data_IF_351716081166
#
_entry.id   IF_351716081166
#
_cell.length_a   1.000
_cell.length_b   1.000
_cell.length_c   1.000
_cell.angle_alpha   90.00
_cell.angle_beta   90.00
_cell.angle_gamma   90.00
#
_symmetry.space_group_name_H-M   'P 1'
#
loop_
_entity.id
_entity.type
_entity.pdbx_description
1 polymer ?
#
# COMPACT_ATOMS: atom_id res chain seq x y z
N UNK A 1 10.62 4.23 -1.70
CA UNK A 1 10.44 5.70 -1.11
C UNK A 1 10.79 4.51 0.55
N UNK A 2 12.26 5.30 1.16
CA UNK A 2 11.82 4.66 2.39
C UNK A 2 11.66 4.91 3.23
N UNK A 3 10.95 3.72 4.58
CA UNK A 3 9.79 3.57 6.06
C UNK A 3 9.32 5.17 6.38
N UNK A 4 10.12 6.09 6.30
CA UNK A 4 10.04 7.48 6.58
C UNK A 4 8.55 8.24 5.92
N UNK A 5 9.76 8.49 4.44
CA UNK A 5 9.27 8.77 3.29
C UNK A 5 7.49 7.92 3.56
N UNK A 6 7.14 6.78 3.13
CA UNK A 6 6.02 5.90 3.03
C UNK A 6 5.00 6.58 4.40
N UNK A 7 5.26 6.35 5.34
CA UNK A 7 4.96 7.01 6.87
C UNK A 7 4.01 8.26 6.65
N UNK A 8 5.22 8.95 6.39
CA UNK A 8 4.69 10.62 5.77
C UNK A 8 3.78 10.55 4.69
N UNK A 9 4.01 10.21 3.28
CA UNK A 9 3.03 9.69 2.88
C UNK A 9 1.90 9.38 2.86
N UNK A 10 1.18 8.10 3.87
CA UNK A 10 0.29 7.92 4.37
C UNK A 10 0.01 8.81 5.37
N UNK A 11 0.40 9.67 6.58
CA UNK A 11 -0.21 10.40 6.96
C UNK A 11 -0.73 11.65 6.44
N UNK A 12 -0.45 11.73 5.49
CA UNK A 12 -0.99 13.06 4.24
C UNK A 12 -1.90 12.89 3.42
N UNK A 13 -1.95 11.82 3.15
CA UNK A 13 -3.30 11.66 2.15
C UNK A 13 -4.20 10.44 2.87
N UNK A 14 -3.94 10.44 4.23
CA UNK A 14 -5.38 9.00 4.38
C UNK A 14 -6.42 9.46 4.47
N UNK A 15 -6.62 11.00 4.98
CA UNK A 15 -8.13 11.44 5.55
C UNK A 15 -8.62 11.41 3.65
N UNK A 16 -8.13 12.07 2.74
CA UNK A 16 -8.31 12.05 1.57
C UNK A 16 -8.57 11.50 0.74
N UNK A 17 -7.61 9.59 0.67
CA UNK A 17 -7.98 8.98 -0.29
C UNK A 17 -9.21 7.80 0.49
N UNK A 18 -8.85 7.37 1.88
CA UNK A 18 -10.00 6.25 2.36
C UNK A 18 -11.30 6.68 2.17
N UNK A 19 -12.54 5.68 1.49
CA UNK A 19 -13.48 6.25 1.07
C UNK A 19 -13.71 6.74 -0.10
N UNK A 20 -13.11 7.18 -0.69
CA UNK A 20 -12.94 8.01 -1.77
C UNK A 20 -12.76 7.19 -2.82
N UNK A 21 -13.28 7.38 -4.15
CA UNK A 21 -13.33 6.90 -5.49
C UNK A 21 -11.47 7.14 -6.52
N UNK A 22 -10.67 6.64 -6.36
CA UNK A 22 -9.44 6.53 -6.71
C UNK A 22 -9.48 5.25 -8.03
N UNK A 23 -9.12 6.07 -9.15
CA UNK A 23 -8.97 5.48 -10.58
C UNK A 23 -10.65 4.13 -10.32
N UNK A 24 -11.29 4.83 -10.21
CA UNK A 24 -12.82 4.07 -10.18
C UNK A 24 -12.61 2.76 -9.18
N UNK A 25 -12.03 3.01 -8.05
CA UNK A 25 -12.50 1.91 -6.77
C UNK A 25 -11.76 2.76 -5.55
N UNK A 26 -13.43 2.66 -4.42
CA UNK A 26 -12.86 3.42 -3.33
C UNK A 26 -12.11 2.45 -2.65
N UNK A 27 -11.10 3.24 -1.65
CA UNK A 27 -10.53 2.80 -0.95
C UNK A 27 -10.64 2.41 0.09
N UNK A 28 -10.47 1.50 0.84
CA UNK A 28 -11.08 0.72 2.12
C UNK A 28 -9.80 0.97 3.38
N UNK A 29 -8.39 0.74 2.56
CA UNK A 29 -7.67 1.20 3.66
C UNK A 29 -6.14 1.55 2.75
N UNK A 30 -4.57 1.97 3.21
CA UNK A 30 -3.76 1.66 2.53
C UNK A 30 -2.45 0.72 3.44
N UNK A 31 -1.66 0.21 2.60
CA UNK A 31 -0.61 -0.64 2.81
C UNK A 31 0.94 0.44 2.61
N UNK A 32 1.17 -0.33 3.53
CA UNK A 32 2.72 0.13 2.65
C UNK A 32 3.29 -1.33 2.60
N UNK A 33 4.09 -1.31 1.09
CA UNK A 33 4.62 -2.67 1.49
C UNK A 33 5.59 -2.32 -0.26
N UNK A 34 6.78 -3.60 -0.41
CA UNK A 34 7.58 -3.44 -1.66
C UNK A 34 7.30 -2.92 -2.59
N UNK A 35 7.71 -2.42 -3.34
CA UNK A 35 7.75 -1.49 -4.61
C UNK A 35 8.08 -2.83 -5.96
N UNK A 36 9.10 -3.47 -5.68
CA UNK A 36 9.00 -4.68 -6.21
C UNK A 36 8.86 -5.90 -5.78
N UNK A 37 7.69 -6.23 -7.14
CA UNK A 37 6.53 -7.53 -6.98
C UNK A 37 7.15 -8.48 -6.69
N UNK A 38 8.53 -8.84 -7.19
CA UNK A 38 9.05 -10.20 -6.84
C UNK A 38 9.40 -10.34 -5.71
N UNK A 39 9.68 -9.52 -4.82
CA UNK A 39 10.45 -9.29 -3.33
C UNK A 39 8.85 -9.60 -2.28
N UNK A 40 7.61 -9.62 -3.10
CA UNK A 40 6.47 -9.22 -1.93
C UNK A 40 6.22 -10.51 -1.24
N UNK A 41 6.64 -11.85 -1.56
CA UNK A 41 6.37 -12.73 -0.98
C UNK A 41 7.84 -12.71 0.43
N UNK A 42 8.63 -11.92 0.12
CA UNK A 42 9.37 -12.39 1.32
C UNK A 42 9.40 -11.23 2.48
N UNK A 43 8.55 -10.45 1.72
CA UNK A 43 7.54 -9.15 2.75
C UNK A 43 6.73 -9.93 3.79
N UNK A 44 6.10 -10.70 2.99
CA UNK A 44 4.81 -11.23 3.36
C UNK A 44 5.23 -11.87 4.81
N UNK A 45 6.36 -12.81 4.28
CA UNK A 45 6.29 -13.70 5.34
C UNK A 45 7.61 -13.09 6.55
N UNK A 46 7.86 -12.03 5.96
CA UNK A 46 8.80 -11.07 7.48
C UNK A 46 7.58 -9.97 8.10
N UNK A 47 6.55 -10.04 7.77
CA UNK A 47 5.56 -9.61 8.25
C UNK A 47 4.63 -10.26 9.20
N UNK A 48 4.30 -11.18 8.54
CA UNK A 48 3.56 -13.00 9.54
C UNK A 48 4.87 -13.07 10.41
N UNK A 49 6.26 -12.99 10.50
CA UNK A 49 6.52 -13.36 11.41
C UNK A 49 7.16 -12.55 12.40
N UNK A 50 7.27 -11.02 12.35
CA UNK A 50 7.65 -9.86 13.11
C UNK A 50 6.72 -8.85 13.17
N UNK A 51 5.66 -8.69 12.46
CA UNK A 51 4.24 -7.89 12.43
C UNK A 51 4.96 -6.69 11.41
N UNK A 52 4.04 -5.97 11.28
CA UNK A 52 3.78 -4.55 9.81
C UNK A 52 5.00 -3.89 9.94
N UNK A 53 4.69 -3.45 11.27
CA UNK A 53 6.10 -1.93 11.72
C UNK A 53 7.59 -2.64 10.85
N UNK A 54 8.10 -3.90 11.98
CA UNK A 54 9.22 -4.21 11.66
C UNK A 54 9.73 -4.39 10.24
N UNK A 55 8.42 -5.46 9.90
CA UNK A 55 9.04 -5.59 8.11
C UNK A 55 9.12 -4.23 7.50
N UNK A 56 8.56 -3.68 7.62
CA UNK A 56 8.35 -2.12 6.82
C UNK A 56 9.83 -1.48 6.93
N UNK A 57 10.29 -1.64 8.67
CA UNK A 57 11.40 -0.75 9.09
C UNK A 57 12.97 -1.39 8.27
N UNK A 58 12.94 -3.08 8.14
CA UNK A 58 13.48 -4.01 8.26
C UNK A 58 14.05 -4.21 6.70
N UNK A 59 13.07 -4.12 5.82
CA UNK A 59 13.13 -3.81 4.40
C UNK A 59 13.54 -2.57 4.05
N UNK A 60 13.27 -1.72 4.93
CA UNK A 60 13.65 0.03 4.29
C UNK A 60 15.78 -0.52 4.62
N UNK A 61 15.80 -0.71 5.79
CA UNK A 61 17.03 -1.23 6.08
C UNK A 61 17.74 -1.69 5.34
N UNK A 62 17.56 -2.73 4.49
CA UNK A 62 18.09 -3.74 3.19
C UNK A 62 18.00 -2.73 2.50
N UNK A 63 17.54 -1.49 1.96
CA UNK A 63 18.04 -0.75 1.08
C UNK A 63 17.00 -0.80 -0.14
N UNK A 64 15.70 -1.70 0.03
CA UNK A 64 14.77 -2.65 -0.81
C UNK A 64 13.35 -0.91 -0.46
N UNK A 65 13.06 -0.30 -1.76
CA UNK A 65 12.37 0.44 -1.66
C UNK A 65 10.47 0.02 -1.40
N UNK A 66 9.84 0.92 -0.50
CA UNK A 66 8.65 0.97 -0.36
C UNK A 66 7.76 1.62 -1.35
N UNK A 67 6.81 1.21 -1.33
CA UNK A 67 5.92 2.23 -2.45
C UNK A 67 4.23 2.24 -1.28
N UNK A 68 3.45 3.09 -1.42
CA UNK A 68 2.27 3.18 -0.14
C UNK A 68 0.81 2.51 -1.87
N UNK A 69 -0.05 1.50 -1.03
CA UNK A 69 -0.99 1.22 -1.97
C UNK A 69 -2.41 1.65 -1.14
N UNK A 70 -3.04 2.01 -2.01
CA UNK A 70 -4.44 2.02 -2.04
C UNK A 70 -5.47 0.38 -2.06
N UNK A 71 -5.77 0.14 -0.90
CA UNK A 71 -6.47 -1.18 -1.09
C UNK A 71 -8.05 -1.09 -1.18
N UNK A 72 -8.36 -1.61 -2.53
CA UNK A 72 -9.92 -1.32 -2.64
C UNK A 72 -10.31 -2.89 -2.44
N UNK A 73 -11.78 -3.10 -2.45
CA UNK A 73 -12.23 -4.37 -1.81
C UNK A 73 -13.17 -4.82 -2.69
N UNK A 74 -12.99 -5.62 -4.37
CA UNK A 74 -14.40 -5.80 -4.85
C UNK A 74 -14.68 -7.36 -4.94
N UNK A 75 -15.80 -7.64 -6.08
CA UNK A 75 -15.95 -9.08 -5.61
C UNK A 75 -16.18 -9.57 -7.10
N UNK A 76 -15.76 -11.05 -7.23
CA UNK A 76 -15.32 -11.73 -8.70
C UNK A 76 -17.13 -12.34 -8.33
N UNK A 77 -16.91 -12.98 -7.28
CA UNK A 77 -18.46 -13.35 -6.85
C UNK A 77 -18.82 -12.79 -5.85
N UNK A 78 -20.52 -13.26 -5.63
CA UNK A 78 -20.91 -12.55 -4.54
C UNK A 78 -20.16 -12.31 -3.20
N UNK A 79 -19.42 -14.00 -2.98
CA UNK A 79 -18.52 -14.84 -1.60
C UNK A 79 -17.29 -14.85 -1.86
N UNK A 80 -16.31 -13.90 -3.20
CA UNK A 80 -15.02 -13.86 -2.97
C UNK A 80 -14.61 -12.77 -3.28
N UNK A 81 -13.85 -12.40 -2.51
CA UNK A 81 -13.59 -10.66 -2.30
C UNK A 81 -12.00 -10.68 -3.52
N UNK A 82 -12.25 -9.46 -4.25
CA UNK A 82 -10.41 -9.68 -4.98
C UNK A 82 -10.20 -8.01 -4.35
N UNK A 83 -9.02 -8.37 -4.05
CA UNK A 83 -8.23 -7.11 -3.42
C UNK A 83 -7.26 -6.28 -4.74
N UNK A 84 -7.62 -5.23 -4.60
CA UNK A 84 -6.95 -4.65 -5.80
C UNK A 84 -5.99 -3.13 -5.29
N UNK A 85 -5.07 -3.42 -5.37
CA UNK A 85 -3.64 -2.65 -4.82
C UNK A 85 -3.35 -1.17 -5.80
N UNK A 86 -3.58 -0.28 -5.44
CA UNK A 86 -3.38 1.30 -6.23
C UNK A 86 -2.41 1.72 -5.42
N UNK A 87 -1.11 2.07 -6.94
CA UNK A 87 0.02 2.68 -6.25
C UNK A 87 -0.52 4.16 -6.48
N UNK A 88 -0.07 4.41 -5.04
CA UNK A 88 -0.32 6.06 -4.59
C UNK A 88 0.62 6.94 -4.25
N UNK A 89 2.37 6.11 -4.79
CA UNK A 89 3.08 7.06 -4.76
C UNK A 89 3.26 8.66 -5.38
N UNK A 90 2.76 8.86 -5.84
CA UNK A 90 2.65 9.64 -7.06
C UNK A 90 0.86 10.54 -7.08
N UNK A 91 0.38 10.36 -5.55
CA UNK A 91 -1.27 10.50 -5.53
C UNK A 91 -1.34 12.03 -6.21
N UNK A 92 -0.63 12.80 -5.87
CA UNK A 92 -0.56 14.34 -6.45
C UNK A 92 -1.62 14.19 -7.92
N UNK A 93 -1.06 13.67 -8.76
CA UNK A 93 -1.02 13.46 -10.23
C UNK A 93 -1.94 12.32 -10.21
N UNK A 94 -2.79 11.40 -9.77
CA UNK A 94 -3.69 10.72 -9.96
C UNK A 94 -5.02 11.55 -9.04
N UNK A 95 -4.91 12.93 -8.79
CA UNK A 95 -5.92 13.72 -8.57
C UNK A 95 -6.43 14.72 -9.04
N UNK A 96 -5.50 14.75 -9.96
CA UNK A 96 -5.60 16.14 -11.11
C UNK A 96 -5.47 15.55 -12.56
N UNK A 97 -5.86 14.25 -12.53
CA UNK A 97 -6.37 13.42 -13.81
C UNK A 97 -7.86 13.03 -13.82
#
# INVERSE_FOLDING_TARGET
>A
MTFEEAISLVDRIKYQIIGKPVKGHIIEYLLIGPTNWEEMSDFMNLRIQKGEETAQIEFSHKGKSLSVYGVAITKIEPDIPKWEMIILDDWEKIIYN
#
